data_IF_945503521074
#
_entry.id   IF_945503521074
#
_cell.length_a   1.000
_cell.length_b   1.000
_cell.length_c   1.000
_cell.angle_alpha   90.00
_cell.angle_beta   90.00
_cell.angle_gamma   90.00
#
_symmetry.space_group_name_H-M   'P 1'
#
loop_
_entity.id
_entity.type
_entity.pdbx_description
1 polymer ?
#
# COMPACT_ATOMS: atom_id res chain seq x y z
N UNK A 1 -16.13 0.24 6.22
CA UNK A 1 -15.37 -0.37 5.46
C UNK A 1 -13.91 0.90 5.71
N UNK A 2 -13.06 0.50 6.02
CA UNK A 2 -11.83 1.70 6.09
C UNK A 2 -10.78 1.11 5.04
N UNK A 3 -9.98 2.03 4.27
CA UNK A 3 -9.68 2.01 3.25
C UNK A 3 -8.36 2.90 3.47
N UNK A 4 -7.30 2.58 3.08
CA UNK A 4 -5.77 2.49 3.38
C UNK A 4 -5.48 3.59 2.60
N UNK A 5 -4.22 4.37 3.21
CA UNK A 5 -3.75 5.16 2.23
C UNK A 5 -2.15 4.70 1.97
N UNK A 6 -1.64 4.42 1.17
CA UNK A 6 0.29 3.54 1.21
C UNK A 6 1.22 5.31 0.75
N UNK A 7 2.32 4.81 1.41
CA UNK A 7 2.93 5.97 1.84
C UNK A 7 4.44 5.35 1.54
N UNK A 8 5.48 6.21 1.26
CA UNK A 8 6.83 5.19 0.92
C UNK A 8 7.27 5.64 2.65
N UNK A 9 8.41 5.49 2.97
CA UNK A 9 9.40 5.76 4.52
C UNK A 9 9.74 6.99 4.12
N UNK A 10 9.37 7.90 2.62
CA UNK A 10 9.59 9.43 3.13
C UNK A 10 8.02 10.21 2.95
N UNK A 11 7.08 9.37 3.35
CA UNK A 11 5.89 10.04 3.34
C UNK A 11 5.54 10.13 2.18
N UNK A 12 5.93 9.59 0.73
CA UNK A 12 4.88 10.44 -0.16
C UNK A 12 4.05 9.16 -0.57
N UNK A 13 3.04 10.04 -0.99
CA UNK A 13 1.75 8.94 -1.40
C UNK A 13 2.19 8.08 -2.69
N UNK A 14 1.55 6.82 -2.46
CA UNK A 14 1.69 6.15 -3.77
C UNK A 14 0.27 5.89 -4.04
N UNK A 15 -0.75 5.42 -3.36
CA UNK A 15 -2.38 5.54 -3.83
C UNK A 15 -2.64 5.58 -2.57
N UNK A 16 -3.98 5.54 -2.88
CA UNK A 16 -4.87 6.27 -1.74
C UNK A 16 -5.69 5.03 -2.21
N UNK A 17 -7.29 4.54 -1.51
CA UNK A 17 -8.45 3.99 -0.95
C UNK A 17 -7.82 2.66 -1.17
N UNK A 18 -6.73 1.91 -0.78
CA UNK A 18 -6.42 1.18 -0.94
C UNK A 18 -7.40 -0.02 -0.25
N UNK A 19 -7.97 -0.91 -0.90
CA UNK A 19 -8.83 -2.37 -0.37
C UNK A 19 -8.30 -3.25 -0.37
N UNK A 20 -7.94 -3.85 -1.08
CA UNK A 20 -6.79 -4.91 -0.71
C UNK A 20 -4.74 -4.48 -1.04
N UNK A 21 -4.54 -5.40 -0.65
CA UNK A 21 -2.68 -5.42 -0.41
C UNK A 21 -2.18 -7.43 -0.71
N UNK A 22 -1.84 -7.63 -2.00
CA UNK A 22 -0.80 -9.06 -2.22
C UNK A 22 0.39 -9.12 -2.61
N UNK A 23 1.05 -10.03 -2.25
CA UNK A 23 2.40 -9.83 -2.02
C UNK A 23 2.64 -10.92 -3.25
N UNK A 24 3.15 -10.59 -4.18
CA UNK A 24 4.05 -11.74 -5.40
C UNK A 24 5.79 -11.71 -5.43
N UNK A 25 5.95 -12.37 -4.74
CA UNK A 25 7.83 -12.75 -5.15
C UNK A 25 7.78 -11.41 -4.15
N UNK A 26 8.77 -10.27 -4.78
CA UNK A 26 9.24 -9.30 -4.47
C UNK A 26 8.88 -7.90 -4.50
N UNK A 27 7.19 -8.08 -5.19
CA UNK A 27 6.37 -6.49 -5.12
C UNK A 27 5.05 -7.09 -4.56
N UNK A 28 4.39 -5.56 -4.50
CA UNK A 28 3.48 -5.34 -3.90
C UNK A 28 2.75 -4.89 -4.74
N UNK A 29 1.10 -5.43 -4.61
CA UNK A 29 0.16 -4.99 -5.32
C UNK A 29 -1.10 -4.59 -4.91
N UNK A 30 -1.24 -3.30 -4.68
CA UNK A 30 -2.59 -2.49 -4.09
C UNK A 30 -3.43 -2.25 -4.48
N UNK A 31 -4.87 -2.81 -4.39
CA UNK A 31 -5.91 -2.84 -5.12
C UNK A 31 -6.76 -1.71 -4.63
N UNK A 32 -7.20 -0.32 -5.58
CA UNK A 32 -8.13 0.24 -4.82
C UNK A 32 -9.23 -0.44 -4.87
N UNK A 33 -10.64 0.74 -4.25
CA UNK A 33 -11.99 0.42 -3.52
C UNK A 33 -12.52 0.16 -5.35
N UNK A 34 -11.89 0.66 -6.57
CA UNK A 34 -12.57 0.37 -8.08
C UNK A 34 -12.40 -0.65 -8.70
N UNK A 35 -11.04 -1.61 -7.80
CA UNK A 35 -10.33 -2.57 -8.46
C UNK A 35 -8.96 -2.49 -9.23
N UNK A 36 -8.89 -1.24 -9.20
CA UNK A 36 -7.60 -0.52 -10.36
C UNK A 36 -6.01 -1.08 -9.14
N UNK A 37 -4.88 -1.50 -9.24
CA UNK A 37 -3.92 -2.28 -9.14
C UNK A 37 -3.08 -1.14 -9.48
N UNK A 38 -2.44 -1.03 -8.52
CA UNK A 38 -1.38 -0.34 -8.41
C UNK A 38 0.36 -1.71 -7.97
N UNK A 39 1.52 -1.23 -8.97
CA UNK A 39 2.18 -2.46 -8.87
C UNK A 39 3.49 -1.84 -7.96
N UNK A 40 4.14 -2.04 -6.90
CA UNK A 40 5.46 -1.36 -6.56
C UNK A 40 6.01 -3.02 -6.06
N UNK A 41 7.53 -2.42 -6.34
CA UNK A 41 8.27 -3.31 -5.91
C UNK A 41 9.10 -2.69 -4.52
N UNK A 42 9.13 -3.78 -3.63
CA UNK A 42 9.24 -3.25 -2.59
C UNK A 42 8.67 -4.11 -1.52
N UNK A 43 9.17 -3.67 -0.34
CA UNK A 43 8.46 -4.41 1.22
C UNK A 43 7.53 -3.76 2.09
N UNK A 44 7.28 -4.32 2.95
CA UNK A 44 5.98 -3.27 3.81
C UNK A 44 6.73 -3.34 4.70
N UNK A 45 6.88 -1.68 5.53
CA UNK A 45 7.23 -1.62 6.65
C UNK A 45 6.34 -1.20 7.68
N UNK A 46 5.40 -1.11 7.77
CA UNK A 46 4.28 -1.19 8.68
C UNK A 46 2.60 -1.05 8.45
N UNK A 47 2.16 -1.43 8.76
CA UNK A 47 0.46 -1.44 8.93
C UNK A 47 0.08 -0.62 10.19
N UNK A 48 -0.30 0.46 9.63
CA UNK A 48 -1.17 1.13 10.75
C UNK A 48 -2.94 1.04 10.25
N UNK A 49 -3.25 0.12 11.65
CA UNK A 49 -4.38 0.01 11.18
C UNK A 49 -5.39 1.17 12.09
N UNK A 50 -4.90 2.06 13.06
CA UNK A 50 -5.36 2.90 13.45
C UNK A 50 -5.33 4.32 12.76
N UNK A 51 -4.79 4.30 12.21
CA UNK A 51 -4.42 5.41 11.04
C UNK A 51 -4.55 5.08 9.29
N UNK A 52 -5.34 4.22 9.28
CA UNK A 52 -5.50 3.34 8.30
C UNK A 52 -4.65 3.66 6.86
N UNK A 53 -3.09 3.63 7.48
CA UNK A 53 -1.80 4.08 6.70
C UNK A 53 -0.82 2.58 6.63
N UNK A 54 -0.51 2.55 5.03
CA UNK A 54 0.40 1.42 5.10
C UNK A 54 1.96 1.76 4.37
N UNK A 55 3.19 1.73 5.46
CA UNK A 55 4.16 2.57 5.24
C UNK A 55 5.35 1.75 4.62
N UNK A 56 5.46 1.75 3.10
CA UNK A 56 6.25 0.79 2.44
C UNK A 56 7.80 1.21 2.00
N UNK A 57 8.78 0.34 1.81
CA UNK A 57 10.10 0.39 1.78
C UNK A 57 10.73 0.36 0.30
N UNK A 58 10.51 1.21 -0.89
CA UNK A 58 10.90 1.01 -2.49
C UNK A 58 11.90 -0.30 -2.19
N UNK A 59 11.97 -0.56 -3.13
CA UNK A 59 13.24 -1.67 -3.88
C UNK A 59 14.44 -0.41 -4.37
#
# INVERSE_FOLDING_TARGET
MCLSTVLTTEHQVVCKNVAAVTQKGGKLVFTDIMGIPTVVAGSIEKIDLMENEILIRKA
#
